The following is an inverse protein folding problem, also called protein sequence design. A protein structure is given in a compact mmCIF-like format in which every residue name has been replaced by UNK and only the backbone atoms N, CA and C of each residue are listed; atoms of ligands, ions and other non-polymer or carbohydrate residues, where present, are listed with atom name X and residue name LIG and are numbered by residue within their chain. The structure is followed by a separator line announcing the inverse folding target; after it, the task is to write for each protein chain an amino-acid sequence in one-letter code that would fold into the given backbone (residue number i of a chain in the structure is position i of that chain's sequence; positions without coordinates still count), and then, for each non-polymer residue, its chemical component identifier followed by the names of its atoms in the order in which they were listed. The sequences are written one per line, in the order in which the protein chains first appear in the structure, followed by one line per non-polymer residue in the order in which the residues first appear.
data_IF_126155896043
#
_entry.id   IF_126155896043
#
_cell.length_a   1.000
_cell.length_b   1.000
_cell.length_c   1.000
_cell.angle_alpha   90.00
_cell.angle_beta   90.00
_cell.angle_gamma   90.00
#
_symmetry.space_group_name_H-M   'P 1'
#
loop_
_entity.id
_entity.type
_entity.pdbx_description
1 polymer ?
#
# COMPACT_ATOMS: atom_id res chain seq x y z
N UNK A 1 -45.21 -7.92 -4.55
CA UNK A 1 -45.65 -6.63 -6.31
C UNK A 1 -44.62 -7.57 -7.03
N UNK A 2 -45.42 -9.00 -8.05
CA UNK A 2 -45.33 -9.61 -9.18
C UNK A 2 -46.55 -10.57 -9.13
N UNK A 3 -47.71 -10.08 -9.06
CA UNK A 3 -48.43 -9.99 -10.63
C UNK A 3 -49.02 -11.22 -10.86
N UNK A 4 -50.57 -11.29 -10.14
CA UNK A 4 -51.32 -12.46 -10.42
C UNK A 4 -51.61 -11.54 -12.00
N UNK A 5 -51.77 -12.03 -13.01
CA UNK A 5 -52.36 -11.82 -14.31
C UNK A 5 -52.77 -13.09 -15.69
N UNK A 6 -53.20 -13.83 -15.23
CA UNK A 6 -54.20 -14.58 -16.79
C UNK A 6 -53.32 -15.03 -17.30
N UNK A 7 -53.24 -16.61 -17.39
CA UNK A 7 -53.48 -17.17 -18.53
C UNK A 7 -54.98 -18.11 -18.07
N UNK A 8 -55.89 -17.23 -18.85
CA UNK A 8 -57.22 -17.92 -18.71
C UNK A 8 -57.65 -19.35 -19.19
N UNK A 9 -58.03 -19.93 -18.87
CA UNK A 9 -58.74 -21.44 -19.40
C UNK A 9 -60.24 -21.52 -18.95
N UNK A 10 -61.16 -21.07 -19.84
CA UNK A 10 -62.17 -21.12 -20.14
C UNK A 10 -62.98 -22.12 -19.38
N UNK A 11 -63.91 -22.19 -19.10
CA UNK A 11 -65.29 -23.23 -18.55
C UNK A 11 -65.70 -24.53 -19.43
N UNK A 12 -65.12 -25.37 -18.65
CA UNK A 12 -66.00 -26.82 -19.67
C UNK A 12 -65.82 -28.07 -18.30
N UNK A 13 -66.94 -28.10 -17.32
CA UNK A 13 -67.07 -29.46 -16.51
C UNK A 13 -66.83 -30.82 -17.12
N UNK A 14 -66.03 -31.30 -17.37
CA UNK A 14 -66.15 -32.69 -16.85
C UNK A 14 -65.59 -33.49 -16.36
N UNK A 15 -65.57 -34.18 -15.02
CA UNK A 15 -64.98 -34.88 -13.97
C UNK A 15 -64.32 -35.98 -14.98
N UNK A 16 -63.17 -36.12 -15.23
CA UNK A 16 -62.26 -37.22 -15.77
C UNK A 16 -61.10 -37.68 -14.38
N UNK A 17 -61.77 -38.13 -13.77
CA UNK A 17 -60.59 -38.91 -12.39
C UNK A 17 -59.65 -39.75 -13.02
N UNK A 18 -58.13 -39.36 -13.75
CA UNK A 18 -57.28 -39.99 -13.83
C UNK A 18 -56.84 -40.75 -12.91
N UNK A 19 -57.14 -42.47 -12.92
CA UNK A 19 -56.60 -43.13 -12.31
C UNK A 19 -55.26 -43.17 -12.44
N UNK A 20 -54.74 -41.98 -12.28
CA UNK A 20 -53.08 -42.05 -12.03
C UNK A 20 -52.23 -43.75 -11.60
N UNK A 21 -52.10 -44.56 -12.41
CA UNK A 21 -51.41 -45.80 -12.19
C UNK A 21 -50.24 -45.37 -10.86
N UNK A 22 -50.31 -46.44 -9.66
CA UNK A 22 -49.32 -46.16 -8.93
C UNK A 22 -48.02 -46.38 -9.69
N UNK A 23 -47.43 -46.79 -10.54
CA UNK A 23 -46.30 -46.55 -11.21
C UNK A 23 -46.03 -44.89 -11.90
N UNK A 24 -47.26 -44.26 -11.73
CA UNK A 24 -46.82 -42.71 -12.34
C UNK A 24 -46.78 -41.76 -11.37
N UNK A 25 -47.59 -42.27 -10.23
CA UNK A 25 -47.57 -41.59 -8.96
C UNK A 25 -46.08 -42.04 -8.67
N UNK A 26 -45.17 -42.81 -8.39
CA UNK A 26 -43.80 -43.37 -7.89
C UNK A 26 -42.89 -42.73 -8.78
N UNK A 27 -43.15 -42.42 -10.29
CA UNK A 27 -41.89 -41.75 -11.08
C UNK A 27 -42.25 -40.64 -10.97
N UNK A 28 -43.34 -39.69 -10.66
CA UNK A 28 -43.09 -38.41 -10.34
C UNK A 28 -43.03 -38.25 -9.65
N UNK A 29 -42.83 -38.93 -7.88
CA UNK A 29 -42.82 -38.99 -6.67
C UNK A 29 -40.73 -38.78 -6.93
N UNK A 30 -40.08 -39.44 -7.94
CA UNK A 30 -39.00 -39.78 -8.08
C UNK A 30 -38.11 -38.55 -8.96
N UNK A 31 -38.71 -38.10 -10.05
CA UNK A 31 -38.28 -36.80 -10.47
C UNK A 31 -38.63 -35.40 -9.95
N UNK A 32 -39.39 -35.37 -8.74
CA UNK A 32 -39.49 -34.09 -7.58
C UNK A 32 -37.96 -34.46 -6.87
N UNK A 33 -38.15 -35.71 -6.27
CA UNK A 33 -36.59 -35.44 -5.01
C UNK A 33 -35.56 -35.38 -5.56
N UNK A 34 -35.68 -35.72 -7.34
CA UNK A 34 -34.23 -35.68 -8.02
C UNK A 34 -34.08 -33.78 -8.17
N UNK A 35 -35.13 -33.17 -8.97
CA UNK A 35 -35.24 -31.86 -9.00
C UNK A 35 -34.72 -30.96 -7.71
N UNK A 36 -35.20 -31.70 -6.24
CA UNK A 36 -34.92 -30.96 -5.31
C UNK A 36 -33.93 -30.80 -4.85
N UNK A 37 -33.03 -32.13 -4.85
CA UNK A 37 -31.62 -32.94 -4.41
C UNK A 37 -30.89 -31.82 -5.72
N UNK A 38 -31.36 -31.93 -7.01
CA UNK A 38 -30.51 -30.88 -7.75
C UNK A 38 -30.58 -29.10 -7.39
N UNK A 39 -31.54 -28.35 -6.87
CA UNK A 39 -31.55 -27.16 -6.35
C UNK A 39 -30.90 -26.86 -5.20
N UNK A 40 -31.13 -28.12 -3.81
CA UNK A 40 -30.38 -28.10 -2.88
C UNK A 40 -28.68 -28.23 -3.10
N UNK A 41 -28.34 -28.82 -4.18
CA UNK A 41 -26.73 -29.69 -4.37
C UNK A 41 -25.97 -27.52 -5.21
N UNK A 42 -26.67 -26.75 -6.13
CA UNK A 42 -26.74 -25.47 -6.88
C UNK A 42 -27.16 -24.57 -5.92
N UNK A 43 -27.80 -24.21 -4.88
CA UNK A 43 -27.73 -23.76 -3.98
C UNK A 43 -26.24 -23.43 -2.78
N UNK A 44 -26.06 -24.97 -2.70
CA UNK A 44 -24.58 -25.27 -1.68
C UNK A 44 -23.19 -24.36 -2.67
N UNK A 45 -23.25 -25.22 -3.43
CA UNK A 45 -22.10 -24.93 -4.62
C UNK A 45 -22.39 -23.14 -4.61
N UNK A 46 -23.69 -22.40 -4.74
CA UNK A 46 -23.55 -20.62 -4.83
C UNK A 46 -23.12 -20.38 -3.70
N UNK A 47 -23.52 -21.01 -2.26
CA UNK A 47 -22.66 -20.76 -0.71
C UNK A 47 -21.57 -20.82 -0.62
N UNK A 48 -21.23 -21.97 -1.15
CA UNK A 48 -19.67 -22.05 -1.47
C UNK A 48 -18.91 -20.85 -1.99
N UNK A 49 -19.10 -20.89 -3.01
CA UNK A 49 -18.53 -19.75 -3.74
C UNK A 49 -18.31 -18.11 -3.18
N UNK A 50 -19.76 -17.74 -3.29
CA UNK A 50 -20.06 -16.50 -2.08
C UNK A 50 -18.88 -16.73 -1.33
N UNK A 51 -18.90 -17.82 -0.81
CA UNK A 51 -18.00 -17.39 0.92
C UNK A 51 -16.74 -17.26 0.31
N UNK A 52 -15.97 -18.17 -0.49
CA UNK A 52 -14.72 -18.04 -1.13
C UNK A 52 -14.18 -16.62 -1.37
N UNK A 53 -15.10 -16.10 -2.63
CA UNK A 53 -15.25 -14.89 -2.85
C UNK A 53 -15.10 -13.62 -1.96
N UNK A 54 -16.03 -13.71 -0.50
CA UNK A 54 -15.95 -13.12 0.52
C UNK A 54 -14.33 -13.32 1.52
N UNK A 55 -14.20 -14.29 1.50
CA UNK A 55 -12.49 -14.47 1.89
C UNK A 55 -11.28 -14.10 1.24
N UNK A 56 -11.92 -14.22 0.14
CA UNK A 56 -10.61 -13.49 -0.94
C UNK A 56 -10.65 -12.07 -1.28
N UNK A 57 -11.69 -11.41 -0.82
CA UNK A 57 -12.00 -10.24 -0.51
C UNK A 57 -11.29 -9.37 0.52
N UNK A 58 -11.96 -10.09 1.88
CA UNK A 58 -11.57 -9.91 2.85
C UNK A 58 -9.38 -9.61 3.09
N UNK A 59 -8.99 -11.24 2.72
CA UNK A 59 -7.42 -11.20 2.38
C UNK A 59 -7.01 -9.56 1.56
N UNK A 60 -7.47 -9.76 0.64
CA UNK A 60 -7.29 -8.64 -0.37
C UNK A 60 -7.66 -7.28 0.36
N UNK A 61 -8.74 -6.74 1.40
CA UNK A 61 -8.36 -5.82 1.86
C UNK A 61 -7.58 -5.69 3.30
N UNK A 62 -7.02 -6.39 3.70
CA UNK A 62 -6.01 -7.09 5.02
C UNK A 62 -4.73 -6.52 4.28
N UNK A 63 -4.25 -7.52 3.23
CA UNK A 63 -3.39 -6.76 2.05
C UNK A 63 -2.96 -5.46 2.10
N UNK A 64 -4.39 -4.76 1.25
CA UNK A 64 -3.96 -3.42 0.80
C UNK A 64 -4.16 -2.32 2.22
N UNK A 65 -4.80 -3.49 3.53
CA UNK A 65 -4.30 -2.25 4.56
C UNK A 65 -2.84 -2.09 5.16
N UNK A 66 -2.19 -3.43 5.11
CA UNK A 66 -0.84 -3.72 5.70
C UNK A 66 0.00 -2.62 4.28
N UNK A 67 -0.09 -3.22 3.13
CA UNK A 67 0.79 -2.31 2.35
C UNK A 67 0.93 -0.84 2.80
N UNK A 68 -0.98 -0.48 3.05
CA UNK A 68 -0.88 1.42 2.95
C UNK A 68 0.23 1.66 4.37
N UNK A 69 -0.20 1.16 5.57
CA UNK A 69 0.39 1.37 6.55
C UNK A 69 2.15 1.15 6.49
N UNK A 70 2.69 0.51 5.66
CA UNK A 70 3.90 -0.06 5.63
C UNK A 70 4.60 1.55 4.62
N UNK A 71 4.02 2.37 3.74
CA UNK A 71 4.08 3.38 3.14
C UNK A 71 4.13 4.27 3.74
N UNK A 72 3.26 4.94 4.74
CA UNK A 72 2.87 5.39 5.80
C UNK A 72 4.11 5.78 6.65
N UNK A 73 4.02 4.47 7.27
CA UNK A 73 5.84 4.53 8.35
C UNK A 73 7.03 4.58 7.50
N UNK A 74 6.93 4.28 6.04
CA UNK A 74 8.26 4.52 5.54
C UNK A 74 8.40 6.14 5.35
N UNK A 75 7.23 6.34 5.00
CA UNK A 75 7.49 7.86 4.74
C UNK A 75 7.87 8.86 5.69
N UNK A 76 7.09 8.33 7.06
CA UNK A 76 7.23 9.32 8.27
C UNK A 76 8.83 9.10 9.09
N UNK A 77 9.30 7.55 8.53
CA UNK A 77 11.18 7.34 9.18
C UNK A 77 11.87 8.07 7.79
N UNK A 78 11.83 8.63 6.79
CA UNK A 78 12.08 8.97 5.86
C UNK A 78 12.54 10.45 5.94
N UNK A 79 11.36 11.18 6.62
CA UNK A 79 11.15 12.57 7.19
C UNK A 79 12.03 12.93 8.32
N UNK A 80 12.04 11.78 8.93
CA UNK A 80 12.89 11.84 10.44
C UNK A 80 14.48 11.99 10.41
N UNK A 81 14.54 11.04 8.87
CA UNK A 81 16.02 10.88 8.69
C UNK A 81 16.96 11.79 8.16
N UNK A 82 16.19 12.63 7.61
CA UNK A 82 16.91 13.99 6.65
C UNK A 82 16.58 15.30 7.72
N UNK A 83 17.48 16.71 7.67
CA UNK A 83 17.42 17.16 8.35
C UNK A 83 16.17 18.45 7.85
N UNK A 84 15.91 18.37 6.64
CA UNK A 84 14.59 19.17 6.32
C UNK A 84 13.15 18.39 6.30
N UNK A 85 13.16 17.06 6.37
CA UNK A 85 11.80 15.96 6.32
C UNK A 85 11.19 16.56 7.43
N UNK A 86 11.53 17.29 8.68
CA UNK A 86 10.42 18.07 9.70
C UNK A 86 11.06 18.71 10.39
N UNK A 87 9.96 19.82 10.44
CA UNK A 87 10.19 21.21 11.12
C UNK A 87 11.01 21.13 12.58
N UNK A 88 10.58 20.31 13.41
CA UNK A 88 11.09 19.72 14.57
C UNK A 88 13.07 19.49 14.34
N UNK A 89 13.97 18.96 13.40
CA UNK A 89 14.98 18.68 12.50
C UNK A 89 15.36 20.27 12.64
N UNK A 90 14.33 20.79 12.03
CA UNK A 90 15.01 22.38 11.17
C UNK A 90 15.04 23.77 12.50
N UNK A 91 14.20 23.42 13.35
CA UNK A 91 14.17 24.56 14.43
C UNK A 91 15.22 23.66 15.55
N UNK A 92 15.91 22.65 16.13
CA UNK A 92 16.23 21.94 16.62
C UNK A 92 17.55 22.79 16.08
N UNK A 93 17.93 22.51 14.71
CA UNK A 93 19.67 22.88 14.22
C UNK A 93 19.18 24.91 14.50
N UNK A 94 18.31 25.29 14.59
CA UNK A 94 17.86 26.79 14.37
C UNK A 94 18.27 27.11 16.23
N UNK A 95 18.10 26.52 16.99
CA UNK A 95 18.08 26.56 18.20
C UNK A 95 20.09 26.24 18.93
N UNK A 96 20.50 25.14 18.18
CA UNK A 96 21.79 25.20 18.16
C UNK A 96 22.98 26.35 17.66
N UNK A 97 22.39 26.72 16.24
CA UNK A 97 22.99 27.53 15.94
C UNK A 97 23.10 29.09 16.41
N UNK A 98 21.72 29.06 17.23
CA UNK A 98 21.77 29.90 18.08
C UNK A 98 22.75 30.30 19.72
N UNK A 99 22.41 29.14 20.12
CA UNK A 99 22.78 28.90 21.71
C UNK A 99 24.42 28.59 21.37
N UNK A 100 25.12 28.40 20.33
CA UNK A 100 26.19 28.02 20.30
C UNK A 100 27.28 28.43 19.15
N UNK A 101 26.80 29.88 19.54
CA UNK A 101 27.66 30.71 18.24
C UNK A 101 29.15 30.90 18.85
N UNK A 102 29.99 30.02 17.97
CA UNK A 102 31.43 30.39 18.31
C UNK A 102 32.19 29.16 18.82
N UNK A 103 31.86 27.73 18.64
CA UNK A 103 32.43 26.30 19.00
C UNK A 103 32.18 25.88 17.50
N UNK A 104 33.08 25.23 17.24
CA UNK A 104 32.92 24.68 15.95
C UNK A 104 32.11 23.28 15.84
N UNK A 105 31.41 23.19 16.47
CA UNK A 105 30.02 21.98 16.13
C UNK A 105 28.83 22.99 15.32
N UNK A 106 28.91 22.91 14.27
CA UNK A 106 27.92 23.56 13.28
C UNK A 106 27.43 22.02 12.92
N UNK A 107 25.75 21.98 12.70
CA UNK A 107 25.00 20.85 12.40
C UNK A 107 24.79 21.66 10.90
N UNK A 108 25.98 20.93 10.41
CA UNK A 108 25.64 20.58 8.54
C UNK A 108 24.83 19.71 8.34
N UNK A 109 23.69 19.64 7.13
CA UNK A 109 22.76 18.95 6.11
C UNK A 109 23.77 17.48 5.85
N UNK A 110 24.79 17.31 5.81
CA UNK A 110 25.77 16.25 5.19
C UNK A 110 26.10 15.63 6.74
N UNK A 111 26.46 16.04 7.43
CA UNK A 111 26.53 15.44 8.71
C UNK A 111 25.51 14.92 9.29
N UNK A 112 24.21 15.66 9.67
CA UNK A 112 23.06 15.68 10.05
C UNK A 112 22.35 14.05 9.54
N UNK A 113 22.30 14.28 8.08
CA UNK A 113 22.28 13.18 7.03
C UNK A 113 22.96 11.47 7.29
N UNK A 114 24.59 12.09 7.49
CA UNK A 114 25.08 10.82 7.87
C UNK A 114 24.52 10.11 9.24
N UNK A 115 24.53 10.83 10.00
CA UNK A 115 23.96 10.05 11.34
C UNK A 115 22.56 9.69 11.32
N UNK A 116 21.73 10.31 10.87
CA UNK A 116 20.20 10.44 10.36
C UNK A 116 19.96 9.20 9.62
N UNK A 117 20.71 8.74 8.50
CA UNK A 117 20.48 7.46 7.52
C UNK A 117 20.74 6.53 8.15
N UNK A 118 22.01 6.08 8.99
CA UNK A 118 21.77 4.80 9.36
C UNK A 118 20.92 4.55 10.46
N UNK A 119 20.27 5.52 11.22
CA UNK A 119 19.13 5.64 12.27
C UNK A 119 17.99 5.25 11.74
N UNK A 120 17.63 5.74 10.30
CA UNK A 120 16.73 5.75 10.04
C UNK A 120 16.58 4.58 9.29
N UNK A 121 17.85 3.91 8.76
CA UNK A 121 17.94 2.65 8.39
C UNK A 121 17.42 1.11 9.46
N UNK A 122 18.04 1.81 10.41
CA UNK A 122 17.41 0.67 11.23
C UNK A 122 16.14 0.75 11.96
N UNK A 123 15.60 1.64 11.98
CA UNK A 123 13.96 1.70 12.54
C UNK A 123 13.44 1.31 11.39
N UNK A 124 13.75 1.45 10.17
CA UNK A 124 13.14 0.99 8.46
C UNK A 124 13.35 -0.49 9.26
N UNK A 125 14.17 -1.16 9.54
CA UNK A 125 13.88 -2.70 9.81
C UNK A 125 13.36 -3.36 10.99
N UNK A 126 13.68 -2.22 11.86
CA UNK A 126 12.63 -2.44 13.25
C UNK A 126 11.33 -2.46 13.08
N UNK A 127 10.68 -1.38 11.84
CA UNK A 127 9.17 -0.78 11.13
C UNK A 127 9.05 -2.75 10.66
N UNK A 128 10.00 -2.97 9.49
CA UNK A 128 9.33 -3.75 8.98
C UNK A 128 9.30 -5.33 9.86
N UNK A 129 9.99 -5.74 10.75
CA UNK A 129 10.08 -6.30 12.05
C UNK A 129 8.33 -6.16 12.52
N UNK A 130 8.20 -5.11 12.65
CA UNK A 130 7.19 -5.05 14.19
C UNK A 130 5.74 -5.03 12.83
N UNK A 131 5.77 -4.86 11.34
CA UNK A 131 4.36 -5.22 10.62
C UNK A 131 4.53 -6.53 10.56
N UNK A 132 5.63 -7.28 10.01
CA UNK A 132 5.90 -8.85 9.73
C UNK A 132 5.07 -9.60 11.18
N UNK A 133 5.65 -9.03 12.35
CA UNK A 133 4.71 -9.43 13.50
C UNK A 133 3.28 -9.24 13.70
N UNK A 134 3.18 -8.28 13.36
CA UNK A 134 1.60 -7.56 13.27
C UNK A 134 0.87 -8.44 12.22
N UNK A 135 1.03 -8.71 10.92
CA UNK A 135 0.47 -9.54 10.29
C UNK A 135 0.69 -10.71 9.88
N UNK A 136 1.79 -11.41 10.47
CA UNK A 136 2.24 -12.71 10.27
C UNK A 136 2.01 -13.57 11.84
N UNK A 137 1.20 -12.93 12.71
CA UNK A 137 1.04 -13.15 14.02
C UNK A 137 0.57 -14.46 14.25
N UNK A 138 -0.19 -15.23 12.94
CA UNK A 138 -0.82 -16.57 13.12
C UNK A 138 0.02 -17.83 12.19
N UNK A 139 1.01 -17.37 11.92
CA UNK A 139 1.83 -18.01 11.14
C UNK A 139 3.31 -18.41 11.13
N UNK A 140 4.03 -17.91 11.73
CA UNK A 140 5.19 -18.16 12.71
C UNK A 140 5.59 -19.75 12.42
N UNK A 141 4.59 -20.29 13.02
CA UNK A 141 5.34 -21.65 12.61
C UNK A 141 4.66 -22.57 11.34
N UNK A 142 4.32 -21.92 10.39
CA UNK A 142 4.56 -22.40 8.81
C UNK A 142 5.27 -21.89 7.81
N UNK A 143 6.34 -22.37 7.93
CA UNK A 143 7.69 -22.46 7.18
C UNK A 143 7.63 -23.45 6.51
N UNK A 144 6.44 -23.80 5.31
CA UNK A 144 6.01 -24.84 4.63
C UNK A 144 5.16 -23.62 3.69
N UNK A 145 5.92 -22.75 2.53
CA UNK A 145 6.11 -22.73 1.59
C UNK A 145 4.99 -23.85 0.52
N UNK A 146 3.52 -23.77 0.84
CA UNK A 146 3.00 -24.63 -0.31
C UNK A 146 3.21 -24.16 -1.90
N UNK A 147 3.46 -24.83 -2.38
CA UNK A 147 4.07 -24.98 -3.86
C UNK A 147 2.87 -24.29 -4.46
N UNK A 148 1.76 -23.87 -4.01
CA UNK A 148 0.25 -23.32 -4.93
C UNK A 148 0.55 -22.08 -4.81
N UNK A 149 1.61 -21.48 -3.64
CA UNK A 149 1.80 -20.08 -3.97
C UNK A 149 2.46 -19.07 -4.85
N UNK A 150 3.39 -20.51 -5.52
CA UNK A 150 4.39 -19.84 -6.54
C UNK A 150 3.68 -19.65 -8.07
N UNK A 151 1.96 -20.48 -8.47
CA UNK A 151 1.53 -19.89 -9.28
C UNK A 151 1.24 -19.05 -8.93
N UNK A 152 0.62 -18.66 -7.97
CA UNK A 152 -0.28 -17.26 -7.43
C UNK A 152 0.88 -15.63 -8.09
N UNK A 153 1.90 -16.29 -7.25
CA UNK A 153 3.23 -15.36 -7.37
C UNK A 153 3.75 -15.23 -9.02
N UNK A 154 3.76 -15.42 -9.87
CA UNK A 154 3.72 -15.75 -11.33
C UNK A 154 2.50 -14.62 -12.01
N UNK A 155 1.07 -15.28 -11.36
CA UNK A 155 0.08 -14.23 -11.62
C UNK A 155 0.34 -13.13 -11.55
N UNK A 156 0.35 -12.74 -10.04
CA UNK A 156 0.69 -11.61 -9.70
C UNK A 156 1.57 -10.25 -10.03
N UNK A 157 3.07 -11.19 -10.73
CA UNK A 157 4.26 -10.33 -11.21
C UNK A 157 3.71 -9.97 -12.49
N UNK A 158 2.94 -10.84 -13.67
CA UNK A 158 2.50 -11.23 -14.57
C UNK A 158 1.25 -9.50 -14.76
N UNK A 159 0.27 -9.53 -13.39
CA UNK A 159 -0.37 -8.40 -13.47
C UNK A 159 0.27 -6.54 -13.33
N UNK A 160 1.68 -7.13 -11.99
CA UNK A 160 2.29 -5.75 -11.87
C UNK A 160 3.10 -5.04 -13.26
N UNK A 161 3.69 -5.77 -14.07
CA UNK A 161 4.08 -6.05 -14.94
C UNK A 161 3.23 -5.23 -16.24
N UNK A 162 1.96 -5.93 -16.30
CA UNK A 162 1.46 -5.29 -17.00
C UNK A 162 0.82 -3.63 -16.44
N UNK A 163 0.54 -3.29 -15.35
CA UNK A 163 0.27 -2.41 -14.71
C UNK A 163 1.36 -1.22 -14.96
N UNK A 164 2.60 -1.92 -15.12
CA UNK A 164 3.85 -1.19 -15.07
C UNK A 164 4.05 -0.65 -16.70
N UNK A 165 3.85 -1.62 -17.29
CA UNK A 165 3.99 -1.52 -18.80
C UNK A 165 2.67 -0.58 -19.05
N UNK A 166 1.72 -0.22 -18.62
CA UNK A 166 0.47 0.75 -18.58
C UNK A 166 1.06 2.24 -18.41
N UNK A 167 1.77 1.97 -17.19
CA UNK A 167 2.19 3.52 -17.13
C UNK A 167 3.34 4.02 -17.87
N UNK A 168 3.57 3.44 -18.95
CA UNK A 168 4.15 3.91 -20.24
C UNK A 168 5.89 4.48 -19.76
N UNK A 169 6.55 5.13 -20.56
CA UNK A 169 7.54 6.02 -20.43
C UNK A 169 7.86 7.18 -19.81
N UNK A 170 8.67 7.20 -18.86
CA UNK A 170 8.80 8.44 -18.09
C UNK A 170 8.65 9.80 -18.76
N UNK A 171 7.36 10.68 -18.58
CA UNK A 171 7.77 12.32 -19.71
C UNK A 171 8.78 12.79 -19.51
N UNK A 172 9.01 13.75 -20.41
CA UNK A 172 10.00 14.77 -20.35
C UNK A 172 10.03 15.57 -19.05
N UNK A 173 9.04 16.17 -18.19
CA UNK A 173 9.01 16.83 -17.17
C UNK A 173 9.08 16.01 -16.23
N UNK A 174 8.63 14.57 -16.13
CA UNK A 174 9.29 13.70 -14.46
C UNK A 174 10.85 13.86 -14.42
N UNK A 175 11.72 13.71 -15.78
CA UNK A 175 12.69 13.41 -16.08
C UNK A 175 13.90 14.79 -15.49
N UNK A 176 12.89 15.90 -16.03
CA UNK A 176 13.35 17.17 -14.85
C UNK A 176 13.47 17.71 -13.86
N UNK A 177 12.45 16.85 -13.57
CA UNK A 177 11.58 17.25 -11.94
C UNK A 177 12.69 16.10 -11.46
N UNK A 178 13.37 15.21 -11.45
CA UNK A 178 14.01 13.82 -10.91
C UNK A 178 15.42 14.81 -11.14
N UNK A 179 15.94 15.21 -12.23
CA UNK A 179 17.62 15.88 -12.15
C UNK A 179 17.31 17.50 -11.75
N UNK A 180 16.63 18.28 -11.42
CA UNK A 180 16.83 19.61 -10.63
C UNK A 180 17.00 18.85 -9.15
N UNK A 181 15.58 17.65 -8.61
CA UNK A 181 15.93 17.37 -7.41
C UNK A 181 17.03 16.59 -6.98
N UNK A 182 17.78 15.61 -8.07
CA UNK A 182 18.70 15.31 -7.73
C UNK A 182 19.98 16.34 -7.56
N UNK A 183 20.38 17.61 -8.09
CA UNK A 183 20.88 18.78 -8.01
C UNK A 183 20.73 19.28 -6.95
N UNK A 184 19.13 19.33 -6.28
CA UNK A 184 19.03 20.22 -5.25
C UNK A 184 20.39 20.00 -3.82
N UNK A 185 19.62 18.39 -3.99
CA UNK A 185 20.39 17.68 -2.80
C UNK A 185 22.24 17.54 -3.07
N UNK A 186 22.60 17.92 -3.77
CA UNK A 186 24.23 17.64 -4.52
C UNK A 186 24.21 18.74 -3.69
N UNK A 187 23.36 20.05 -4.12
CA UNK A 187 23.79 21.94 -3.75
C UNK A 187 23.73 21.29 -2.44
N UNK A 188 22.68 21.18 -1.36
CA UNK A 188 22.63 20.96 -0.38
C UNK A 188 23.50 20.26 0.56
N UNK A 189 24.09 19.61 -0.21
CA UNK A 189 25.84 18.35 0.42
C UNK A 189 26.78 20.01 0.28
N UNK A 190 26.94 20.42 -0.87
CA UNK A 190 28.06 21.29 -1.15
C UNK A 190 27.93 22.27 -0.59
N UNK A 191 26.89 22.58 0.04
CA UNK A 191 26.17 24.10 0.52
C UNK A 191 27.52 24.29 1.83
N UNK A 192 28.01 23.32 2.75
CA UNK A 192 28.19 23.23 3.62
C UNK A 192 29.48 22.10 3.82
N UNK A 193 30.21 21.76 3.28
CA UNK A 193 31.19 20.42 2.76
C UNK A 193 31.84 20.35 4.22
N UNK A 194 31.14 20.35 5.19
CA UNK A 194 32.08 19.73 6.76
C UNK A 194 32.97 20.53 7.20
N UNK A 195 34.34 19.96 7.09
CA UNK A 195 35.41 21.12 7.82
C UNK A 195 35.95 22.30 6.40
N UNK A 196 35.54 22.26 4.86
CA UNK A 196 36.23 22.80 4.11
C UNK A 196 35.05 23.61 3.48
N UNK A 197 35.61 25.01 4.13
CA UNK A 197 34.60 26.42 3.95
C UNK A 197 34.01 26.11 2.46
N UNK A 198 32.17 25.95 2.19
CA UNK A 198 31.91 25.32 1.03
C UNK A 198 31.53 26.76 0.27
N UNK A 199 30.73 26.60 -0.56
CA UNK A 199 30.82 28.00 -2.08
C UNK A 199 29.91 28.83 -0.80
N UNK A 200 29.19 28.04 0.01
CA UNK A 200 28.72 29.38 1.11
C UNK A 200 29.05 30.58 1.40
N UNK A 201 30.25 30.13 1.72
CA UNK A 201 31.46 31.38 1.97
C UNK A 201 31.47 32.34 1.21
N UNK A 202 32.07 32.16 0.11
CA UNK A 202 31.74 33.34 -0.52
C UNK A 202 30.52 34.23 -0.87
N UNK A 203 29.53 34.04 -0.40
CA UNK A 203 28.22 34.89 -0.19
C UNK A 203 28.52 35.28 1.38
N UNK A 204 29.17 34.58 2.16
CA UNK A 204 29.26 35.54 3.40
C UNK A 204 30.10 36.06 3.93
N UNK A 205 31.39 36.44 3.44
CA UNK A 205 32.75 37.13 3.40
C UNK A 205 32.15 38.39 2.61
N UNK A 206 31.32 38.39 1.85
CA UNK A 206 30.73 39.82 1.56
C UNK A 206 29.58 40.62 2.40
N UNK A 207 28.98 39.68 3.10
CA UNK A 207 27.97 40.48 3.80
C UNK A 207 28.21 40.93 5.53
N UNK A 208 29.23 39.97 5.67
CA UNK A 208 30.28 40.57 6.96
C UNK A 208 30.92 41.67 6.86
N UNK A 209 31.88 41.94 5.92
CA UNK A 209 32.68 42.83 5.53
C UNK A 209 31.49 44.19 5.60
N UNK A 210 30.20 44.32 4.91
CA UNK A 210 29.66 45.52 4.87
C UNK A 210 28.93 46.32 6.33
N UNK A 211 28.68 45.01 7.47
CA UNK A 211 28.43 46.08 8.79
C UNK A 211 29.86 46.25 9.77
N UNK A 212 30.48 45.95 9.53
CA UNK A 212 31.97 46.26 10.11
C UNK A 212 32.28 47.20 9.57
N UNK A 213 32.26 48.02 8.21
CA UNK A 213 32.75 49.28 7.68
C UNK A 213 31.76 50.18 7.93
N UNK A 214 31.07 49.86 8.66
CA UNK A 214 29.67 51.15 9.05
C UNK A 214 30.01 51.79 10.15
N UNK A 215 31.20 51.17 11.09
CA UNK A 215 31.17 51.25 12.68
C UNK A 215 32.53 51.36 12.61
N UNK A 216 33.30 51.65 11.82
CA UNK A 216 34.50 52.14 11.73
C UNK A 216 34.91 53.51 11.50
#
# INVERSE_FOLDING_TARGET
VIELSEMGVSNGHTKTGVILNASELEEQKTEVSVEVKTRFRQSRQRHDQLTVDRLRQKRFDDLRKGFLLSIAYASTIGGLATLVGTGTNVFVKGYIDETYKGTAFRVNFLNFLLFGLPVGVIMLILCWLWLQILYNRIQFFKWRTDSKDRVSQGKLKAMLLKQYTDLGKPSWNEYCVGVVFIIMILLWVTRDFGETKGWSTIFLDEYYKSEFCLIG
#
